data_IF_775142611811
#
_entry.id   IF_775142611811
#
_cell.length_a   1.000
_cell.length_b   1.000
_cell.length_c   1.000
_cell.angle_alpha   90.00
_cell.angle_beta   90.00
_cell.angle_gamma   90.00
#
_symmetry.space_group_name_H-M   'P 1'
#
loop_
_entity.id
_entity.type
_entity.pdbx_description
1 polymer ?
#
# COMPACT_ATOMS: atom_id res chain seq x y z
N UNK A 1 -12.68 6.62 -7.88
CA UNK A 1 -11.91 5.06 -7.78
C UNK A 1 -11.42 5.32 -6.66
N UNK A 2 -11.81 3.84 -5.32
CA UNK A 2 -11.56 4.05 -4.35
C UNK A 2 -10.55 3.27 -3.60
N UNK A 3 -9.72 3.19 -4.79
CA UNK A 3 -8.37 2.29 -4.21
C UNK A 3 -6.89 3.30 -4.74
N UNK A 4 -5.86 3.30 -4.45
CA UNK A 4 -4.63 4.25 -3.78
C UNK A 4 -3.51 2.56 -4.69
N UNK A 5 -2.46 3.75 -5.23
CA UNK A 5 -1.11 2.90 -5.64
C UNK A 5 -0.18 3.25 -4.59
N UNK A 6 -0.07 1.77 -3.97
CA UNK A 6 0.85 1.41 -3.07
C UNK A 6 2.31 1.04 -3.39
N UNK A 7 3.46 2.10 -3.02
CA UNK A 7 4.67 1.15 -3.62
C UNK A 7 5.36 0.24 -2.62
N UNK A 8 6.17 -0.46 -3.55
CA UNK A 8 6.66 -1.54 -2.73
C UNK A 8 7.52 -0.95 -1.79
N UNK A 9 8.47 0.27 -1.67
CA UNK A 9 9.53 0.86 -0.45
C UNK A 9 8.87 0.49 0.62
N UNK A 10 7.37 0.70 0.58
CA UNK A 10 6.89 0.65 2.48
C UNK A 10 6.76 -0.33 2.82
N UNK A 11 7.03 -1.93 1.93
CA UNK A 11 6.99 -2.76 2.42
C UNK A 11 8.61 -2.88 3.25
N UNK A 12 9.23 -2.62 2.37
CA UNK A 12 11.05 -2.56 2.44
C UNK A 12 11.16 -1.93 3.80
N UNK A 13 10.46 -0.73 3.99
CA UNK A 13 11.44 0.10 4.92
C UNK A 13 10.49 0.68 6.15
N UNK A 14 9.36 0.58 6.23
CA UNK A 14 8.28 0.74 6.66
C UNK A 14 7.97 -0.23 8.11
N UNK A 15 7.95 0.23 10.02
CA UNK A 15 7.57 -0.63 10.29
C UNK A 15 5.69 -0.08 9.80
N UNK A 16 4.71 -1.69 10.47
CA UNK A 16 3.43 -1.48 10.60
C UNK A 16 2.47 -0.24 10.70
N UNK A 17 2.99 0.76 11.70
CA UNK A 17 1.82 1.83 11.90
C UNK A 17 2.64 2.66 11.02
N UNK A 18 3.65 3.07 10.57
CA UNK A 18 4.24 3.93 9.37
C UNK A 18 3.57 3.81 8.02
N UNK A 19 3.67 2.18 7.98
CA UNK A 19 3.41 1.51 7.01
C UNK A 19 1.32 2.40 6.82
N UNK A 20 1.00 1.94 7.99
CA UNK A 20 -0.31 2.72 7.95
C UNK A 20 -0.86 4.23 7.63
N UNK A 21 0.25 5.05 8.57
CA UNK A 21 0.48 6.14 8.36
C UNK A 21 0.69 6.47 6.78
N UNK A 22 1.26 6.06 5.80
CA UNK A 22 1.73 5.97 4.53
C UNK A 22 0.31 5.62 3.77
N UNK A 23 -0.21 4.85 4.00
CA UNK A 23 -1.24 4.63 3.52
C UNK A 23 -2.78 5.57 3.66
N UNK A 24 -2.56 5.62 4.67
CA UNK A 24 -3.36 6.80 4.94
C UNK A 24 -3.86 8.55 4.37
N UNK A 25 -1.76 8.91 4.20
CA UNK A 25 -1.75 9.75 3.25
C UNK A 25 -1.94 9.78 1.66
N UNK A 26 -1.73 7.93 1.50
CA UNK A 26 -2.27 7.87 0.03
C UNK A 26 -3.73 7.98 0.14
N UNK A 27 -4.49 7.77 0.46
CA UNK A 27 -5.75 7.61 0.94
C UNK A 27 -6.31 9.29 0.49
N UNK A 28 -5.84 10.59 0.59
CA UNK A 28 -5.85 11.51 0.71
C UNK A 28 -5.18 12.06 -0.77
N UNK A 29 -4.03 11.70 -1.54
CA UNK A 29 -3.83 11.84 -2.59
C UNK A 29 -4.60 11.68 -4.04
N UNK A 30 -3.94 12.81 -4.71
CA UNK A 30 -4.85 12.64 -6.43
C UNK A 30 -4.66 11.23 -6.63
N UNK A 31 -5.12 10.63 -7.68
CA UNK A 31 -4.91 9.39 -8.17
C UNK A 31 -3.98 9.24 -9.35
N UNK A 32 -4.20 10.36 -9.77
CA UNK A 32 -3.40 10.85 -11.40
C UNK A 32 -1.36 11.57 -10.79
N UNK A 33 -2.42 13.00 -10.03
CA UNK A 33 -0.62 13.26 -10.21
C UNK A 33 0.16 12.82 -8.54
N UNK A 34 -0.45 12.01 -7.95
CA UNK A 34 0.32 11.60 -6.37
C UNK A 34 0.85 12.14 -5.27
N UNK A 35 0.07 13.72 -6.02
CA UNK A 35 -0.11 14.69 -4.58
C UNK A 35 -0.84 14.89 -3.65
N UNK A 36 -0.25 14.71 -2.62
CA UNK A 36 -1.32 14.88 -1.55
C UNK A 36 -0.83 16.50 -0.40
N UNK A 37 -2.26 17.08 -0.55
CA UNK A 37 -1.89 18.52 0.18
C UNK A 37 -2.36 18.59 1.68
N UNK A 38 -2.75 17.40 2.31
CA UNK A 38 -3.30 17.09 3.71
C UNK A 38 -2.17 17.79 4.79
N UNK A 39 -3.32 18.58 5.62
CA UNK A 39 -2.55 18.96 6.75
C UNK A 39 -1.90 17.54 8.17
N UNK A 40 -0.43 17.61 8.55
CA UNK A 40 -0.25 16.63 9.66
C UNK A 40 -1.16 16.41 10.82
N UNK A 41 -2.09 17.85 11.39
CA UNK A 41 -3.50 17.96 12.36
C UNK A 41 -4.24 16.74 11.64
N UNK A 42 -4.92 17.12 10.33
CA UNK A 42 -5.85 16.44 9.70
C UNK A 42 -5.80 14.48 9.85
N UNK A 43 -4.45 14.43 9.30
CA UNK A 43 -3.91 12.96 9.49
C UNK A 43 -3.60 12.50 10.66
N UNK A 44 -3.72 13.55 11.75
CA UNK A 44 -3.71 13.17 13.32
C UNK A 44 -4.90 12.62 13.76
N UNK A 45 -6.37 13.39 13.32
CA UNK A 45 -7.14 13.67 13.67
C UNK A 45 -8.08 12.34 12.96
N UNK A 46 -7.80 12.12 11.49
CA UNK A 46 -7.96 10.89 10.74
C UNK A 46 -7.53 9.49 11.35
N UNK A 47 -6.57 9.83 12.15
CA UNK A 47 -5.71 8.37 12.75
C UNK A 47 -5.99 8.24 14.44
N UNK A 48 -5.68 9.16 14.91
CA UNK A 48 -6.17 9.04 16.26
C UNK A 48 -4.55 9.16 16.58
N UNK A 49 -3.74 9.56 16.03
CA UNK A 49 -2.30 9.11 16.20
C UNK A 49 -1.75 10.66 16.89
N UNK A 50 -0.78 10.64 17.60
CA UNK A 50 0.03 11.77 17.95
C UNK A 50 0.32 12.64 16.83
N UNK A 51 -0.19 14.16 16.73
CA UNK A 51 0.80 14.83 15.64
C UNK A 51 1.93 14.46 15.64
N UNK A 52 2.87 14.77 16.77
CA UNK A 52 4.59 14.26 16.98
C UNK A 52 4.93 13.14 16.28
N UNK A 53 3.87 12.16 16.34
CA UNK A 53 3.88 10.49 15.71
C UNK A 53 3.59 11.09 14.53
N UNK A 54 2.71 11.76 13.84
CA UNK A 54 2.60 11.58 12.61
C UNK A 54 3.80 12.36 11.68
N UNK A 55 4.49 13.39 12.48
CA UNK A 55 4.81 14.37 12.12
C UNK A 55 7.10 13.27 11.99
N UNK A 56 7.08 12.71 12.94
CA UNK A 56 7.94 11.92 13.00
C UNK A 56 8.25 10.71 11.73
N UNK A 57 6.73 9.88 11.92
CA UNK A 57 6.77 9.28 10.06
C UNK A 57 6.65 9.65 9.25
N UNK A 58 6.46 10.84 8.75
CA UNK A 58 6.39 11.37 7.30
C UNK A 58 7.91 12.14 7.17
N UNK A 59 8.55 12.07 8.21
CA UNK A 59 10.37 12.42 8.20
C UNK A 59 11.34 11.59 8.17
N UNK A 60 10.80 10.57 8.28
CA UNK A 60 11.05 8.77 7.91
C UNK A 60 11.09 8.89 7.02
N UNK A 61 9.69 8.62 6.32
CA UNK A 61 9.57 8.34 5.07
C UNK A 61 10.20 9.46 3.86
N UNK A 62 10.13 10.47 4.16
CA UNK A 62 10.75 11.51 2.76
C UNK A 62 12.67 11.60 3.60
N UNK A 63 13.28 11.16 4.47
CA UNK A 63 14.57 10.86 4.94
C UNK A 63 14.94 9.14 4.26
N UNK A 64 14.15 8.45 3.83
CA UNK A 64 14.12 6.89 3.13
C UNK A 64 13.70 7.56 1.65
N UNK A 65 13.14 8.42 0.78
CA UNK A 65 12.65 8.72 -0.45
C UNK A 65 11.65 8.34 -0.89
N UNK A 66 10.83 7.97 0.28
CA UNK A 66 9.55 6.35 0.36
C UNK A 66 8.61 8.04 -0.59
N UNK A 67 8.69 9.14 0.32
CA UNK A 67 8.19 10.31 0.22
C UNK A 67 8.72 11.67 -0.68
N UNK A 68 8.71 13.19 -1.16
CA UNK A 68 9.08 13.83 -1.05
C UNK A 68 8.01 15.24 -0.48
N UNK A 69 8.81 16.09 0.08
CA UNK A 69 7.90 17.07 0.84
C UNK A 69 8.56 18.07 0.51
N UNK A 70 7.14 19.08 -0.39
CA UNK A 70 7.78 20.11 -0.92
C UNK A 70 6.65 20.90 0.10
N UNK A 71 8.08 22.21 0.74
CA UNK A 71 7.17 22.98 1.81
C UNK A 71 6.68 24.49 1.25
N UNK A 72 5.79 24.81 1.35
CA UNK A 72 5.32 26.17 0.39
C UNK A 72 4.84 26.78 1.62
N UNK A 73 5.06 28.10 1.61
CA UNK A 73 4.63 29.76 2.53
C UNK A 73 3.70 30.35 1.54
N UNK A 74 2.35 30.43 2.04
CA UNK A 74 1.37 31.60 1.39
C UNK A 74 1.13 32.74 2.65
N UNK A 75 1.15 33.78 2.03
CA UNK A 75 1.19 34.87 2.42
C UNK A 75 -0.38 36.04 2.59
N UNK A 76 -1.74 35.35 3.18
CA UNK A 76 -2.70 36.01 3.28
C UNK A 76 -3.06 37.14 3.98
N UNK A 77 -4.02 37.46 3.94
CA UNK A 77 -4.61 38.43 4.79
C UNK A 77 -4.50 38.40 6.04
N UNK A 78 -4.23 37.27 6.83
CA UNK A 78 -4.59 37.03 8.04
C UNK A 78 -2.98 36.68 8.59
N UNK A 79 -2.11 36.95 7.97
CA UNK A 79 -0.80 36.06 7.92
C UNK A 79 -0.19 35.20 7.16
N UNK A 80 1.05 35.16 7.47
CA UNK A 80 1.95 33.53 6.54
C UNK A 80 1.55 32.40 7.30
N UNK A 81 1.23 31.71 6.55
CA UNK A 81 0.81 30.06 6.98
C UNK A 81 1.57 29.09 5.77
N UNK A 82 2.09 27.67 6.51
CA UNK A 82 2.95 27.20 5.92
C UNK A 82 2.31 25.37 5.76
N UNK A 83 2.50 25.15 4.28
CA UNK A 83 1.73 23.58 4.10
C UNK A 83 2.60 23.15 3.01
N UNK A 84 2.58 21.92 3.17
CA UNK A 84 3.17 20.82 2.88
C UNK A 84 2.63 20.07 1.39
N UNK A 85 2.85 19.55 0.43
CA UNK A 85 2.92 19.11 -0.37
C UNK A 85 3.34 18.08 -0.28
N UNK A 86 2.77 16.77 -0.34
CA UNK A 86 3.64 15.25 -0.13
C UNK A 86 3.42 14.55 -1.64
N UNK A 87 4.18 14.26 -2.09
CA UNK A 87 4.50 13.26 -3.54
C UNK A 87 4.69 11.90 -3.33
N UNK A 88 4.04 11.57 -3.55
CA UNK A 88 4.14 9.90 -3.94
C UNK A 88 4.80 9.35 -5.02
N UNK A 89 5.13 8.08 -4.90
CA UNK A 89 5.61 7.22 -6.21
C UNK A 89 5.01 6.07 -6.18
N UNK A 90 4.76 5.45 -7.36
CA UNK A 90 4.07 4.79 -7.89
C UNK A 90 5.13 3.52 -8.96
N UNK A 91 6.11 3.90 -8.55
CA UNK A 91 7.33 2.94 -8.72
C UNK A 91 6.62 1.25 -7.93
N UNK A 92 6.54 0.58 -9.26
CA UNK A 92 6.29 -1.08 -8.51
C UNK A 92 5.48 -1.02 -7.24
N UNK A 93 4.33 -0.57 -7.95
CA UNK A 93 2.94 -0.39 -6.89
C UNK A 93 2.07 -1.82 -6.77
N UNK A 94 1.10 -1.90 -5.63
CA UNK A 94 -0.27 -2.83 -5.76
C UNK A 94 -0.92 -1.44 -5.71
N UNK A 95 -2.48 -2.24 -5.94
CA UNK A 95 -3.15 -1.14 -5.96
C UNK A 95 -4.30 -2.15 -4.38
N UNK A 96 -4.65 -1.04 -3.32
CA UNK A 96 -5.51 -1.38 -2.51
C UNK A 96 -6.89 -0.73 -2.15
N UNK A 97 -7.65 -0.64 -1.53
CA UNK A 97 -8.76 0.21 -1.76
C UNK A 97 -8.50 1.33 -0.55
N UNK A 98 -9.12 2.24 -0.43
CA UNK A 98 -9.47 3.27 0.63
C UNK A 98 -10.11 2.28 2.03
N UNK A 99 -11.21 1.61 1.30
CA UNK A 99 -12.45 1.16 2.42
C UNK A 99 -11.36 0.35 3.57
N UNK A 100 -10.15 -0.13 3.44
CA UNK A 100 -9.44 -0.93 4.19
C UNK A 100 -8.75 -0.53 5.48
N UNK A 101 -9.20 1.16 5.27
CA UNK A 101 -8.82 1.96 6.57
C UNK A 101 -9.77 1.83 7.60
N UNK A 102 -10.96 1.69 6.53
CA UNK A 102 -12.69 1.54 7.65
C UNK A 102 -12.87 0.31 8.50
N UNK A 103 -11.90 -0.77 8.28
CA UNK A 103 -11.90 -2.10 8.71
C UNK A 103 -11.82 -2.10 10.66
N UNK A 104 -12.54 -2.76 11.46
CA UNK A 104 -12.73 -2.33 12.33
C UNK A 104 -11.34 -3.54 13.17
N UNK A 105 -10.52 -3.64 13.08
CA UNK A 105 -9.16 -3.71 13.03
C UNK A 105 -8.06 -2.54 13.51
N UNK A 106 -7.35 -3.23 14.26
CA UNK A 106 -6.01 -1.76 14.88
C UNK A 106 -5.58 -1.44 13.29
N UNK A 107 -4.76 -0.47 13.90
CA UNK A 107 -3.83 0.49 12.48
C UNK A 107 -2.40 -0.46 12.34
N UNK A 108 -1.91 -1.17 12.79
CA UNK A 108 -0.72 -1.77 12.72
C UNK A 108 -0.87 -2.80 12.14
N UNK A 109 -2.12 -3.73 12.00
CA UNK A 109 -2.47 -4.73 11.30
C UNK A 109 -3.20 -4.27 10.15
N UNK A 110 -3.71 -3.15 10.01
CA UNK A 110 -4.05 -2.68 8.55
C UNK A 110 -2.28 -2.41 7.81
N UNK A 111 -1.52 -1.63 8.43
CA UNK A 111 -0.19 -1.47 8.35
C UNK A 111 0.34 -2.46 7.50
N UNK A 112 0.55 -3.84 8.26
CA UNK A 112 1.00 -5.55 7.84
C UNK A 112 -0.06 -5.81 6.89
N UNK A 113 -1.61 -5.66 6.73
CA UNK A 113 -1.88 -6.16 5.77
C UNK A 113 -1.59 -5.42 4.55
N UNK A 114 -1.30 -4.48 4.59
CA UNK A 114 -0.63 -3.63 3.45
C UNK A 114 0.68 -3.96 2.68
N UNK A 115 1.53 -4.32 4.01
CA UNK A 115 2.56 -4.81 3.02
C UNK A 115 2.87 -6.24 2.99
N UNK A 116 1.69 -7.13 3.70
CA UNK A 116 1.71 -8.25 2.94
C UNK A 116 1.03 -8.20 1.70
N UNK A 117 0.22 -7.17 1.31
CA UNK A 117 -0.44 -7.07 -0.29
C UNK A 117 0.65 -6.65 -1.33
N UNK A 118 1.94 -5.90 -0.63
CA UNK A 118 3.16 -5.69 -1.53
C UNK A 118 4.28 -7.08 -1.41
N UNK A 119 3.84 -7.81 -0.93
CA UNK A 119 4.43 -9.41 -1.09
C UNK A 119 3.54 -10.78 -1.66
N UNK A 120 2.47 -10.28 -1.94
CA UNK A 120 1.66 -11.00 -2.92
C UNK A 120 2.15 -10.68 -4.59
N UNK A 121 2.44 -11.49 -5.16
CA UNK A 121 2.37 -11.65 -6.95
C UNK A 121 1.56 -10.19 -7.23
N UNK A 122 2.07 -9.95 -8.62
CA UNK A 122 1.35 -8.52 -8.79
C UNK A 122 0.12 -8.68 -9.41
N UNK A 123 -0.65 -9.91 -9.77
CA UNK A 123 -1.24 -10.31 -10.11
C UNK A 123 -2.47 -11.47 -9.70
N UNK A 124 -2.38 -11.60 -8.35
CA UNK A 124 -2.64 -12.08 -7.15
C UNK A 124 -2.84 -11.71 -5.54
N UNK A 125 -3.77 -12.28 -4.92
CA UNK A 125 -3.91 -12.00 -3.47
C UNK A 125 -2.83 -12.83 -3.12
N UNK A 126 -1.74 -14.03 -3.90
CA UNK A 126 -1.54 -14.90 -3.56
C UNK A 126 0.57 -14.33 -2.74
N UNK A 127 0.53 -14.23 -1.22
CA UNK A 127 1.80 -14.62 -1.33
C UNK A 127 2.36 -15.62 -1.11
N UNK A 128 3.67 -16.15 -1.71
CA UNK A 128 4.48 -17.49 -1.55
C UNK A 128 5.34 -17.71 -0.55
N UNK A 129 5.59 -16.18 0.27
CA UNK A 129 7.04 -16.30 0.95
C UNK A 129 6.30 -17.31 2.40
N UNK A 130 7.28 -18.02 3.09
CA UNK A 130 6.97 -18.48 4.23
C UNK A 130 7.47 -17.35 5.58
N UNK A 131 7.05 -17.74 6.88
CA UNK A 131 6.68 -16.68 7.99
C UNK A 131 8.36 -16.44 8.03
N UNK A 132 9.47 -17.19 7.33
CA UNK A 132 10.78 -16.82 7.58
C UNK A 132 10.92 -15.68 6.44
N UNK A 133 10.94 -16.32 5.61
CA UNK A 133 11.13 -14.87 4.21
C UNK A 133 10.50 -14.02 4.24
N UNK A 134 9.38 -13.68 4.65
CA UNK A 134 8.25 -12.62 4.87
C UNK A 134 9.39 -11.90 5.83
N UNK A 135 9.86 -12.09 7.48
CA UNK A 135 10.35 -11.72 8.36
C UNK A 135 12.30 -10.95 8.06
N UNK A 136 12.55 -11.75 6.67
CA UNK A 136 13.79 -11.80 6.33
C UNK A 136 13.58 -10.37 5.38
N UNK A 137 12.24 -10.38 4.65
CA UNK A 137 11.54 -9.22 3.68
C UNK A 137 11.29 -8.01 4.41
N UNK A 138 10.41 -8.13 5.41
CA UNK A 138 9.86 -7.09 6.00
C UNK A 138 10.55 -6.67 7.32
N UNK A 139 10.72 -5.26 8.23
CA UNK A 139 11.23 -4.70 8.74
C UNK A 139 11.19 -5.36 10.43
N UNK A 140 10.72 -6.31 10.49
CA UNK A 140 10.38 -7.28 12.19
C UNK A 140 10.62 -8.19 11.84
N UNK A 141 10.70 -8.95 13.62
CA UNK A 141 11.21 -10.34 13.71
C UNK A 141 10.20 -11.17 12.89
N UNK A 142 10.47 -12.80 13.28
CA UNK A 142 9.63 -13.70 12.51
C UNK A 142 8.28 -13.63 13.46
N UNK A 143 8.84 -13.66 14.90
CA UNK A 143 7.96 -14.03 16.17
C UNK A 143 6.46 -12.72 16.09
N UNK A 144 7.23 -11.40 15.45
CA UNK A 144 6.25 -10.44 14.74
C UNK A 144 5.36 -10.88 13.93
N UNK A 145 6.01 -10.82 12.66
CA UNK A 145 5.36 -11.69 11.55
C UNK A 145 3.93 -12.56 11.99
N UNK A 146 4.14 -14.04 12.48
CA UNK A 146 3.62 -14.94 12.73
C UNK A 146 2.37 -14.34 13.76
N UNK A 147 3.00 -13.36 14.60
CA UNK A 147 1.43 -12.37 15.35
C UNK A 147 0.26 -12.18 14.24
N UNK A 148 1.02 -11.35 13.65
CA UNK A 148 -0.02 -10.44 12.52
C UNK A 148 -0.49 -11.60 11.66
N UNK A 149 -0.10 -12.63 10.96
CA UNK A 149 -0.31 -13.50 10.47
C UNK A 149 -1.61 -13.90 11.25
N UNK A 150 -1.28 -14.87 12.43
CA UNK A 150 -2.49 -15.44 13.27
C UNK A 150 -3.29 -14.56 13.04
N UNK A 151 -3.00 -13.42 13.97
CA UNK A 151 -4.65 -11.89 13.85
C UNK A 151 -4.93 -11.64 12.44
N UNK A 152 -4.26 -11.80 11.71
CA UNK A 152 -5.23 -11.49 10.03
C UNK A 152 -5.75 -12.62 9.69
N UNK A 153 -5.56 -14.01 10.79
CA UNK A 153 -6.85 -15.05 10.09
C UNK A 153 -7.34 -15.42 10.72
N UNK A 154 -7.35 -15.13 12.00
CA UNK A 154 -8.44 -14.90 13.13
C UNK A 154 -9.37 -13.84 12.52
N UNK A 155 -8.93 -12.81 11.96
CA UNK A 155 -10.04 -11.74 11.65
C UNK A 155 -10.62 -12.04 10.49
N UNK A 156 -10.38 -13.10 9.15
CA UNK A 156 -11.05 -13.33 8.26
C UNK A 156 -10.00 -12.59 7.19
N UNK A 157 -9.32 -12.01 7.13
CA UNK A 157 -8.53 -11.05 6.04
C UNK A 157 -7.43 -12.27 5.15
N UNK A 158 -7.12 -13.28 5.88
CA UNK A 158 -5.85 -14.45 5.10
C UNK A 158 -6.73 -15.49 5.25
N UNK A 159 -6.17 -16.56 4.45
CA UNK A 159 -5.91 -17.77 4.39
C UNK A 159 -4.59 -18.46 3.98
N UNK A 160 -4.39 -19.75 5.12
CA UNK A 160 -3.20 -20.22 4.78
C UNK A 160 -3.14 -21.56 4.61
N UNK A 161 -2.37 -22.35 3.18
CA UNK A 161 -2.72 -23.01 2.63
C UNK A 161 -0.97 -23.91 2.19
N UNK A 162 -1.08 -25.13 1.67
CA UNK A 162 0.09 -25.30 1.08
C UNK A 162 0.90 -24.59 -0.39
N UNK A 163 -0.10 -23.07 -0.99
CA UNK A 163 -0.03 -22.66 -1.48
C UNK A 163 1.08 -21.34 -1.47
N UNK A 164 0.76 -21.36 0.03
CA UNK A 164 0.86 -19.92 0.91
C UNK A 164 0.10 -18.94 1.36
N UNK A 165 -0.36 -18.39 1.57
CA UNK A 165 -0.43 -16.91 2.24
C UNK A 165 -1.11 -15.91 1.08
N UNK A 166 -3.24 -16.10 1.13
CA UNK A 166 -3.88 -15.79 0.40
C UNK A 166 -4.44 -14.62 1.61
N UNK A 167 -4.63 -13.47 0.45
CA UNK A 167 -5.52 -12.11 1.38
C UNK A 167 -6.80 -12.69 0.20
N UNK A 168 -7.97 -12.71 1.40
CA UNK A 168 -9.04 -13.09 0.90
C UNK A 168 -10.27 -12.16 0.43
N UNK A 169 -10.30 -10.84 0.85
CA UNK A 169 -11.03 -10.01 0.19
C UNK A 169 -10.49 -9.04 -1.04
N UNK A 170 -11.00 -9.48 -2.17
CA UNK A 170 -10.63 -9.18 -2.97
C UNK A 170 -11.24 -7.67 -3.29
N UNK A 171 -12.05 -7.15 -2.34
CA UNK A 171 -12.54 -5.76 -2.86
C UNK A 171 -11.47 -4.47 -2.13
N UNK A 172 -10.49 -5.40 -0.76
CA UNK A 172 -10.08 -4.52 -0.59
C UNK A 172 -8.62 -4.51 -1.08
N UNK A 173 -8.54 -5.69 -1.57
CA UNK A 173 -6.69 -6.22 -2.45
C UNK A 173 -7.19 -6.52 -3.59
N UNK A 174 -7.20 -5.15 -4.26
CA UNK A 174 -6.98 -5.35 -5.61
C UNK A 174 -6.35 -6.03 -6.93
N UNK A 175 -6.88 -7.03 -7.34
CA UNK A 175 -5.65 -7.38 -8.46
C UNK A 175 -5.60 -6.90 -10.00
N UNK A 176 -5.01 -6.29 -10.52
CA UNK A 176 -5.02 -5.35 -11.30
C UNK A 176 -5.22 -6.06 -12.65
N UNK A 177 -6.30 -6.18 -13.42
CA UNK A 177 -5.80 -6.99 -14.41
C UNK A 177 -5.20 -6.60 -15.79
N UNK A 178 -4.89 -5.57 -15.82
CA UNK A 178 -3.77 -4.81 -17.06
C UNK A 178 -2.64 -5.33 -16.26
N UNK A 179 -2.00 -5.38 -15.33
CA UNK A 179 -0.62 -6.30 -15.00
C UNK A 179 -0.68 -7.92 -15.57
N UNK A 180 -1.46 -8.26 -15.47
CA UNK A 180 -2.17 -9.64 -15.66
C UNK A 180 -1.50 -9.66 -17.64
N UNK A 181 -2.42 -8.97 -18.57
CA UNK A 181 -2.18 -8.88 -19.69
C UNK A 181 -0.22 -8.06 -19.78
N UNK A 182 0.32 -7.94 -18.92
CA UNK A 182 1.07 -6.87 -19.50
C UNK A 182 2.65 -8.24 -18.91
N UNK A 183 2.04 -9.46 -17.95
CA UNK A 183 3.02 -10.25 -17.95
C UNK A 183 2.72 -11.26 -18.87
N UNK A 184 1.67 -11.52 -19.43
CA UNK A 184 1.16 -12.59 -20.66
C UNK A 184 2.12 -12.15 -22.13
N UNK A 185 2.21 -10.39 -22.11
CA UNK A 185 3.26 -9.98 -23.14
C UNK A 185 4.65 -10.08 -23.04
N UNK A 186 4.98 -10.15 -21.28
CA UNK A 186 6.87 -10.34 -21.24
C UNK A 186 7.17 -11.93 -21.20
N UNK A 187 6.24 -12.38 -20.41
CA UNK A 187 6.29 -13.97 -20.97
C UNK A 187 6.70 -14.96 -21.79
N UNK A 188 5.05 -14.67 -22.63
CA UNK A 188 4.82 -15.05 -23.84
C UNK A 188 4.66 -14.18 -24.64
N UNK A 189 5.21 -13.40 -25.16
CA UNK A 189 4.91 -12.18 -26.62
C UNK A 189 4.25 -13.09 -27.75
N UNK A 190 4.50 -14.46 -28.12
CA UNK A 190 4.18 -14.81 -29.25
C UNK A 190 2.16 -15.05 -29.07
N UNK A 191 1.61 -15.43 -27.71
CA UNK A 191 0.24 -15.58 -27.41
C UNK A 191 -0.34 -13.91 -27.60
N UNK A 192 0.51 -12.86 -27.79
CA UNK A 192 -0.33 -12.44 -27.99
C UNK A 192 -0.40 -11.31 -29.67
N UNK A 193 0.23 -12.23 -30.23
CA UNK A 193 0.51 -12.12 -32.06
C UNK A 193 -0.97 -12.90 -32.49
N UNK A 194 -1.63 -13.88 -31.71
CA UNK A 194 -2.61 -14.47 -31.63
C UNK A 194 -4.19 -13.94 -31.90
N UNK A 195 -4.50 -13.75 -33.21
CA UNK A 195 -5.84 -12.63 -33.10
C UNK A 195 -6.81 -12.90 -32.04
N UNK A 196 -7.45 -14.67 -32.47
CA UNK A 196 -8.20 -15.23 -31.43
C UNK A 196 -8.00 -15.02 -29.96
N UNK A 197 -6.38 -14.41 -29.28
CA UNK A 197 -6.27 -14.72 -28.20
C UNK A 197 -6.65 -13.45 -27.72
N UNK A 198 -6.51 -12.13 -28.65
CA UNK A 198 -6.51 -11.03 -27.81
C UNK A 198 -8.32 -10.40 -28.02
N UNK A 199 -9.18 -10.93 -28.53
CA UNK A 199 -10.05 -10.64 -28.34
C UNK A 199 -10.97 -11.25 -27.00
N UNK A 200 -10.05 -12.38 -26.96
CA UNK A 200 -10.40 -13.11 -25.30
C UNK A 200 -9.60 -12.43 -23.92
N UNK A 201 -8.80 -12.10 -23.90
CA UNK A 201 -8.23 -11.05 -22.82
C UNK A 201 -9.20 -9.48 -22.90
N UNK A 202 -9.77 -9.05 -24.35
CA UNK A 202 -10.20 -7.90 -24.18
C UNK A 202 -11.49 -7.89 -23.76
N UNK A 203 -12.15 -8.93 -23.60
CA UNK A 203 -13.75 -9.31 -23.07
C UNK A 203 -13.92 -9.51 -21.79
N UNK A 204 -13.24 -10.02 -20.92
CA UNK A 204 -13.12 -10.22 -19.79
C UNK A 204 -12.48 -9.20 -18.84
#
# INVERSE_FOLDING_TARGET
MNYRKITQLVADELRPLEAYTYFLLASKSDYNTLESKVNQSTLAELSGLNIKTIGNHLNKMESRGIITVQRDRKVGVSGAFRFNTYHLTDENYSLISVDLLNEPIRKELIGFLVQLKLRCWNYSNLCRYSVRELADTLPYTKSTVDRYLIEAELKGYIKRNEKGIILVNTNLFIVDKMSEFELIRRLCPEILTDEDYRDRIVHY
#
